data_IF_776323574009
#
_entry.id   IF_776323574009
#
_cell.length_a   1.000
_cell.length_b   1.000
_cell.length_c   1.000
_cell.angle_alpha   90.00
_cell.angle_beta   90.00
_cell.angle_gamma   90.00
#
_symmetry.space_group_name_H-M   'P 1'
#
loop_
_entity.id
_entity.type
_entity.pdbx_description
1 polymer ?
#
# COMPACT_ATOMS: atom_id res chain seq x y z
N UNK A 1 13.73 5.11 -8.99
CA UNK A 1 14.71 4.41 -9.45
C UNK A 1 15.86 4.25 -9.57
N UNK A 2 17.43 3.70 -8.77
CA UNK A 2 18.41 3.80 -9.37
C UNK A 2 18.54 3.38 -10.80
N UNK A 3 19.97 3.45 -11.26
CA UNK A 3 20.13 2.84 -12.63
C UNK A 3 20.60 1.15 -12.50
N UNK A 4 21.36 0.98 -11.58
CA UNK A 4 21.54 -0.59 -11.02
C UNK A 4 20.38 -1.67 -10.84
N UNK A 5 19.27 -0.79 -10.10
CA UNK A 5 17.87 -1.53 -9.88
C UNK A 5 17.62 -1.35 -11.16
N UNK A 6 16.97 -0.60 -12.45
CA UNK A 6 15.91 -0.87 -12.94
C UNK A 6 17.18 -1.40 -14.17
N UNK A 7 18.87 -1.83 -14.11
CA UNK A 7 18.95 -2.81 -15.00
C UNK A 7 18.53 -4.13 -14.57
N UNK A 8 18.86 -4.24 -13.12
CA UNK A 8 18.30 -5.37 -12.44
C UNK A 8 16.77 -6.01 -13.08
N UNK A 9 15.83 -5.00 -12.35
CA UNK A 9 14.80 -5.02 -12.81
C UNK A 9 14.30 -5.72 -14.58
N UNK A 10 14.95 -5.02 -15.32
CA UNK A 10 15.22 -5.02 -16.97
C UNK A 10 15.62 -6.68 -17.19
N UNK A 11 16.68 -6.90 -16.26
CA UNK A 11 17.34 -8.39 -16.25
C UNK A 11 15.93 -9.73 -16.23
N UNK A 12 15.49 -9.48 -14.84
CA UNK A 12 14.46 -10.38 -14.25
C UNK A 12 13.58 -10.64 -15.04
N UNK A 13 13.36 -9.34 -15.98
CA UNK A 13 11.66 -9.52 -16.74
C UNK A 13 11.92 -9.66 -18.02
N UNK A 14 13.19 -9.86 -18.36
CA UNK A 14 13.46 -10.32 -19.74
C UNK A 14 13.79 -11.78 -19.66
N UNK A 15 14.77 -12.34 -18.77
CA UNK A 15 14.65 -13.61 -18.23
C UNK A 15 13.88 -14.03 -18.03
N UNK A 16 13.02 -14.06 -16.97
CA UNK A 16 11.70 -14.54 -16.63
C UNK A 16 10.80 -14.84 -17.89
N UNK A 17 10.66 -13.80 -17.94
CA UNK A 17 9.76 -13.60 -19.68
C UNK A 17 9.63 -14.79 -20.46
N UNK A 18 11.32 -14.96 -20.56
CA UNK A 18 12.15 -15.37 -21.99
C UNK A 18 11.48 -17.45 -21.52
N UNK A 19 12.00 -17.49 -20.19
CA UNK A 19 11.13 -18.68 -19.93
C UNK A 19 10.01 -19.23 -19.86
N UNK A 20 9.15 -18.18 -19.70
CA UNK A 20 7.95 -17.87 -19.72
C UNK A 20 7.04 -18.14 -21.29
N UNK A 21 7.23 -17.81 -21.83
CA UNK A 21 6.81 -17.42 -23.36
C UNK A 21 7.87 -16.69 -23.83
N UNK A 22 8.42 -17.69 -24.72
CA UNK A 22 9.87 -17.53 -25.43
C UNK A 22 9.90 -16.95 -26.71
N UNK A 23 8.54 -16.91 -27.04
CA UNK A 23 8.08 -16.37 -28.42
C UNK A 23 7.45 -14.51 -27.75
N UNK A 24 7.71 -14.70 -27.07
CA UNK A 24 6.70 -13.25 -26.52
C UNK A 24 7.48 -12.38 -25.79
N UNK A 25 8.74 -12.32 -25.78
CA UNK A 25 9.75 -11.94 -25.19
C UNK A 25 11.03 -11.78 -25.77
N UNK A 26 11.52 -10.47 -26.15
CA UNK A 26 12.96 -10.04 -26.99
C UNK A 26 14.15 -10.65 -26.47
N UNK A 27 15.09 -11.31 -27.27
CA UNK A 27 16.38 -11.78 -26.79
C UNK A 27 17.07 -10.66 -26.02
N UNK A 28 17.22 -11.30 -24.68
CA UNK A 28 18.13 -10.31 -23.76
C UNK A 28 19.79 -10.08 -24.76
N UNK A 29 19.87 -9.03 -25.05
CA UNK A 29 21.41 -8.10 -24.96
C UNK A 29 21.75 -6.96 -24.38
N UNK A 30 22.57 -6.31 -24.43
CA UNK A 30 22.89 -5.21 -23.57
C UNK A 30 22.53 -3.75 -24.04
N UNK A 31 21.94 -3.81 -25.44
CA UNK A 31 20.72 -2.54 -26.08
C UNK A 31 19.56 -2.81 -25.37
N UNK A 32 18.71 -3.95 -25.58
CA UNK A 32 17.65 -4.21 -24.90
C UNK A 32 17.71 -4.42 -23.60
N UNK A 33 18.70 -4.73 -22.90
CA UNK A 33 18.30 -4.78 -21.21
C UNK A 33 18.11 -3.16 -21.08
N UNK A 34 18.95 -2.53 -21.88
CA UNK A 34 19.44 -1.11 -21.54
C UNK A 34 17.85 -0.11 -22.08
N UNK A 35 17.27 0.00 -22.68
CA UNK A 35 16.11 0.21 -23.34
C UNK A 35 15.10 -0.26 -22.54
N UNK A 36 14.76 -1.52 -21.61
CA UNK A 36 13.92 -1.95 -20.83
C UNK A 36 14.67 -1.13 -19.85
N UNK A 37 15.36 -1.39 -19.37
CA UNK A 37 15.56 -0.56 -17.97
C UNK A 37 15.62 0.92 -17.79
N UNK A 38 15.75 1.70 -19.04
CA UNK A 38 15.18 2.76 -18.74
C UNK A 38 13.84 3.28 -19.37
N UNK A 39 12.94 2.75 -19.70
CA UNK A 39 11.13 2.46 -19.41
C UNK A 39 10.80 1.94 -18.54
N UNK A 40 11.38 1.02 -17.65
CA UNK A 40 10.86 0.73 -16.02
C UNK A 40 11.58 1.36 -14.90
N UNK A 41 12.59 2.15 -15.18
CA UNK A 41 12.92 2.97 -14.34
C UNK A 41 12.18 3.97 -13.48
N UNK A 42 10.80 4.35 -14.39
CA UNK A 42 9.46 5.38 -14.03
C UNK A 42 9.27 4.56 -12.51
N UNK A 43 9.11 3.21 -12.58
CA UNK A 43 8.40 2.25 -11.57
C UNK A 43 9.32 1.81 -10.37
N UNK A 44 9.73 2.17 -8.86
CA UNK A 44 10.17 1.28 -8.37
C UNK A 44 9.79 0.85 -7.50
N UNK A 45 9.55 -0.48 -7.78
CA UNK A 45 9.37 -1.66 -7.40
C UNK A 45 9.99 -3.12 -6.82
N UNK A 46 10.44 -3.65 -5.68
CA UNK A 46 10.81 -4.74 -4.90
C UNK A 46 11.06 -6.08 -6.41
N UNK A 47 11.90 -6.54 -6.10
CA UNK A 47 12.28 -7.36 -7.21
C UNK A 47 11.24 -8.33 -7.31
N UNK A 48 10.71 -9.33 -6.37
CA UNK A 48 9.83 -9.89 -6.33
C UNK A 48 8.63 -9.39 -6.67
N UNK A 49 8.25 -8.35 -6.86
CA UNK A 49 6.94 -7.64 -7.53
C UNK A 49 7.42 -7.98 -9.30
N UNK A 50 8.55 -7.59 -9.75
CA UNK A 50 8.88 -7.83 -10.35
C UNK A 50 8.69 -9.58 -11.65
N UNK A 51 8.95 -10.15 -10.84
CA UNK A 51 8.78 -11.41 -11.24
C UNK A 51 7.33 -11.67 -11.34
N UNK A 52 6.79 -11.71 -10.07
CA UNK A 52 4.90 -11.56 -10.43
C UNK A 52 4.11 -11.20 -11.07
N UNK A 53 4.85 -9.79 -11.98
CA UNK A 53 4.91 -8.76 -12.75
C UNK A 53 4.61 -9.71 -13.94
N UNK A 54 5.68 -10.19 -14.18
CA UNK A 54 5.82 -11.48 -15.26
C UNK A 54 5.16 -12.64 -15.29
N UNK A 55 4.88 -12.80 -14.28
CA UNK A 55 3.84 -14.16 -13.76
C UNK A 55 2.70 -13.73 -14.57
N UNK A 56 1.97 -12.70 -14.14
CA UNK A 56 0.82 -12.64 -14.08
C UNK A 56 0.24 -12.33 -15.88
N UNK A 57 1.66 -11.16 -16.54
CA UNK A 57 1.38 -11.08 -17.59
C UNK A 57 1.33 -12.43 -18.44
N UNK A 58 2.44 -13.31 -18.09
CA UNK A 58 2.02 -14.18 -19.35
C UNK A 58 0.97 -15.26 -18.99
N UNK A 59 0.49 -15.44 -17.18
CA UNK A 59 -0.76 -16.43 -17.14
C UNK A 59 -2.12 -15.26 -17.64
N UNK A 60 -2.39 -13.96 -17.21
CA UNK A 60 -3.55 -13.37 -17.11
C UNK A 60 -3.69 -12.39 -18.18
N UNK A 61 -2.40 -11.90 -18.97
CA UNK A 61 -2.29 -10.74 -19.80
C UNK A 61 -1.77 -11.19 -21.28
N UNK A 62 -1.66 -12.21 -21.21
CA UNK A 62 -0.51 -12.52 -22.60
C UNK A 62 -1.31 -12.14 -23.80
N UNK A 63 -0.82 -11.48 -24.82
CA UNK A 63 -1.18 -11.11 -26.14
C UNK A 63 -1.05 -12.11 -27.07
N UNK A 64 -1.40 -11.74 -28.22
CA UNK A 64 -0.90 -12.30 -29.58
C UNK A 64 -0.10 -11.91 -30.33
N UNK A 65 0.28 -10.44 -29.81
CA UNK A 65 1.93 -9.80 -30.31
C UNK A 65 3.17 -10.04 -29.20
N UNK A 66 4.16 -9.41 -29.58
CA UNK A 66 5.33 -9.49 -28.87
C UNK A 66 5.15 -8.58 -27.44
N UNK A 67 5.80 -8.81 -26.23
CA UNK A 67 5.57 -7.59 -24.78
C UNK A 67 6.43 -6.67 -25.02
N UNK A 68 5.26 -5.75 -24.81
CA UNK A 68 6.07 -4.22 -24.37
C UNK A 68 6.82 -3.88 -22.96
N UNK A 69 7.07 -3.21 -22.88
CA UNK A 69 7.34 -2.44 -21.64
C UNK A 69 6.11 -1.83 -20.87
N UNK A 70 5.28 -1.01 -21.48
CA UNK A 70 3.86 -1.02 -21.26
C UNK A 70 3.14 -1.98 -20.29
N UNK A 71 2.84 -3.75 -21.06
CA UNK A 71 2.26 -4.47 -21.18
C UNK A 71 2.81 -4.98 -19.57
N UNK A 72 3.93 -4.57 -19.03
CA UNK A 72 4.87 -5.42 -17.79
C UNK A 72 4.53 -4.35 -16.66
N UNK A 73 4.63 -2.85 -16.99
CA UNK A 73 4.64 -1.94 -16.29
C UNK A 73 2.29 -2.34 -15.77
N UNK A 74 1.73 -2.29 -16.38
CA UNK A 74 0.48 -2.60 -16.31
C UNK A 74 0.14 -3.90 -15.17
N UNK A 75 0.99 -4.92 -15.96
CA UNK A 75 1.13 -6.13 -15.03
C UNK A 75 1.55 -6.29 -13.60
N UNK A 76 2.85 -5.17 -13.26
CA UNK A 76 3.51 -4.78 -12.43
C UNK A 76 3.05 -4.09 -11.38
N UNK A 77 1.31 -2.80 -11.66
CA UNK A 77 0.49 -2.31 -11.08
C UNK A 77 -0.27 -3.18 -10.62
N UNK A 78 -0.58 -4.33 -10.90
CA UNK A 78 -1.73 -5.79 -10.35
C UNK A 78 -0.92 -6.20 -9.46
N UNK A 79 0.54 -6.44 -9.45
CA UNK A 79 0.91 -7.19 -8.79
C UNK A 79 0.56 -6.64 -7.39
N UNK A 80 1.67 -5.29 -7.43
CA UNK A 80 1.87 -4.30 -6.78
C UNK A 80 0.09 -4.22 -5.92
N UNK A 81 -0.90 -4.07 -6.30
CA UNK A 81 -2.34 -3.99 -5.66
C UNK A 81 -2.18 -4.84 -5.18
N UNK A 82 -2.03 -6.27 -5.92
CA UNK A 82 -2.33 -7.73 -5.13
C UNK A 82 -1.22 -7.58 -3.61
N UNK A 83 -0.13 -7.21 -3.56
CA UNK A 83 0.67 -7.07 -2.46
C UNK A 83 0.39 -6.45 -1.70
N UNK A 84 -0.24 -5.05 -1.51
CA UNK A 84 -0.36 -4.17 -0.85
C UNK A 84 -1.83 -4.63 -0.20
N UNK A 85 -2.68 -5.68 -0.59
CA UNK A 85 -3.99 -5.85 -0.19
C UNK A 85 -3.65 -7.73 0.64
N UNK A 86 -2.49 -8.16 0.78
CA UNK A 86 -2.04 -8.99 1.30
C UNK A 86 -1.72 -8.82 2.65
N UNK A 87 -1.40 -9.69 3.95
CA UNK A 87 -1.27 -9.67 4.74
C UNK A 87 0.36 -9.34 5.30
N UNK A 88 1.12 -10.08 4.21
CA UNK A 88 2.70 -9.60 4.07
C UNK A 88 3.05 -8.01 3.83
N UNK A 89 2.22 -7.38 2.77
CA UNK A 89 2.15 -5.89 1.86
C UNK A 89 2.00 -4.77 2.95
N UNK A 90 0.77 -5.37 3.61
CA UNK A 90 -0.67 -4.49 4.46
C UNK A 90 0.89 -4.31 5.76
N UNK A 91 1.82 -5.06 6.02
CA UNK A 91 2.68 -5.26 7.31
C UNK A 91 3.85 -3.99 7.48
N UNK A 92 4.12 -4.98 6.05
CA UNK A 92 5.32 -3.73 5.53
C UNK A 92 4.85 -2.26 5.17
N UNK A 93 3.44 -2.15 4.76
CA UNK A 93 3.61 -0.44 4.48
C UNK A 93 2.90 -0.19 5.77
N UNK A 94 2.80 -0.91 6.65
CA UNK A 94 2.55 -0.19 7.75
C UNK A 94 3.81 0.31 8.81
N UNK A 95 4.39 -1.01 8.93
CA UNK A 95 6.07 -0.42 8.98
C UNK A 95 6.34 0.55 8.38
N UNK A 96 6.41 0.71 7.07
CA UNK A 96 7.10 2.08 6.56
C UNK A 96 6.83 3.58 7.05
N UNK A 97 5.24 3.44 7.20
CA UNK A 97 4.21 4.31 7.96
C UNK A 97 4.60 5.10 9.35
N UNK A 98 5.94 4.10 10.01
CA UNK A 98 5.76 4.26 11.59
C UNK A 98 4.30 3.65 12.53
N UNK A 99 3.61 2.88 11.76
CA UNK A 99 2.42 2.21 12.41
C UNK A 99 3.41 0.75 12.85
N UNK A 100 2.44 0.79 14.06
CA UNK A 100 2.64 -0.64 14.56
C UNK A 100 1.87 -1.72 14.02
N UNK A 101 2.07 -2.48 13.12
CA UNK A 101 1.06 -3.42 12.90
C UNK A 101 0.46 -4.01 13.81
N UNK A 102 -0.85 -3.66 14.04
CA UNK A 102 -2.01 -4.26 15.41
C UNK A 102 -1.98 -5.54 14.78
N UNK A 103 -1.44 -6.63 14.94
CA UNK A 103 -2.22 -8.02 14.31
C UNK A 103 -3.91 -7.84 14.25
N UNK A 104 -4.30 -8.76 13.64
CA UNK A 104 -5.26 -8.69 13.59
C UNK A 104 -6.12 -9.49 15.21
N UNK A 105 -4.71 -10.34 15.71
CA UNK A 105 -4.74 -11.22 16.79
C UNK A 105 -4.74 -9.97 18.31
N UNK A 106 -4.16 -9.32 18.30
CA UNK A 106 -3.70 -8.38 19.14
C UNK A 106 -5.19 -7.35 19.21
N UNK A 107 -5.73 -6.95 17.94
CA UNK A 107 -7.17 -6.14 18.11
C UNK A 107 -8.13 -7.16 18.58
N UNK A 108 -8.01 -8.94 18.59
CA UNK A 108 -9.30 -9.81 18.94
C UNK A 108 -9.09 -9.70 20.36
N UNK A 109 -7.62 -10.23 20.33
CA UNK A 109 -7.35 -10.50 22.36
C UNK A 109 -7.71 -9.07 23.02
N UNK A 110 -7.90 -8.06 22.90
CA UNK A 110 -8.29 -6.65 23.47
C UNK A 110 -9.80 -6.86 23.37
N UNK A 111 -10.17 -6.97 22.00
CA UNK A 111 -12.06 -6.85 22.53
C UNK A 111 -12.50 -8.20 22.85
N UNK A 112 -11.51 -9.37 22.97
CA UNK A 112 -12.62 -10.46 23.92
C UNK A 112 -12.06 -10.32 25.60
N UNK A 113 -11.17 -9.32 26.11
CA UNK A 113 -11.13 -8.76 27.00
C UNK A 113 -12.98 -8.02 27.87
N UNK A 114 -13.15 -8.25 28.52
CA UNK A 114 -14.39 -7.40 29.47
C UNK A 114 -14.13 -5.85 29.67
N UNK A 115 -14.57 -4.92 29.50
CA UNK A 115 -14.47 -3.58 29.79
C UNK A 115 -13.64 -3.66 31.37
N UNK A 116 -13.61 -4.31 32.10
CA UNK A 116 -13.10 -4.09 33.70
C UNK A 116 -11.54 -5.37 33.72
N UNK A 117 -11.58 -5.65 32.59
CA UNK A 117 -9.84 -6.90 32.61
C UNK A 117 -9.56 -5.83 31.52
N UNK A 118 -9.49 -4.76 30.60
CA UNK A 118 -8.71 -3.67 29.70
C UNK A 118 -8.07 -2.22 30.92
N UNK A 119 -6.41 -2.76 30.84
CA UNK A 119 -5.82 -1.59 31.08
C UNK A 119 -6.05 -0.10 30.77
N UNK A 120 -6.93 -0.34 29.80
CA UNK A 120 -6.71 1.09 28.05
C UNK A 120 -8.40 1.11 27.90
N UNK A 121 -8.98 2.20 28.10
CA UNK A 121 -10.01 2.41 27.21
C UNK A 121 -10.13 2.23 25.56
N UNK A 122 -11.27 1.51 25.38
CA UNK A 122 -11.19 1.59 23.42
C UNK A 122 -10.45 2.17 22.72
N UNK A 123 -10.77 4.11 23.59
CA UNK A 123 -10.40 5.47 22.85
C UNK A 123 -8.52 5.27 22.61
N UNK A 124 -8.02 4.75 24.31
CA UNK A 124 -6.46 5.36 24.16
C UNK A 124 -6.06 3.80 23.24
N UNK A 125 -7.03 2.98 23.39
CA UNK A 125 -6.20 1.78 22.57
C UNK A 125 -5.83 1.71 21.30
N UNK A 126 -7.14 2.70 20.31
CA UNK A 126 -6.98 3.11 19.27
C UNK A 126 -6.21 4.11 18.62
N UNK A 127 -5.75 4.84 19.81
CA UNK A 127 -4.84 6.25 19.80
C UNK A 127 -3.02 5.90 20.21
N UNK A 128 -2.78 5.13 20.53
CA UNK A 128 -1.90 3.96 20.59
C UNK A 128 -1.34 3.33 19.33
N UNK A 129 -2.40 3.32 18.99
CA UNK A 129 -2.45 1.62 17.94
C UNK A 129 -2.25 2.21 16.94
N UNK A 130 -2.97 3.49 16.58
CA UNK A 130 -2.71 4.09 15.05
C UNK A 130 -2.19 5.74 15.48
N UNK A 131 -1.48 5.97 14.91
CA UNK A 131 -0.69 7.44 15.49
C UNK A 131 -1.28 8.06 14.30
N UNK A 132 -1.60 8.14 13.32
CA UNK A 132 -2.51 9.12 12.79
C UNK A 132 -4.08 9.27 12.93
N UNK A 133 -4.64 8.60 13.68
CA UNK A 133 -5.51 8.77 14.83
C UNK A 133 -5.82 9.73 16.03
N UNK A 134 -3.89 9.14 16.64
CA UNK A 134 -3.50 10.21 17.89
C UNK A 134 -3.65 11.51 17.07
N UNK A 135 -2.83 11.69 15.97
CA UNK A 135 -2.28 13.08 15.84
C UNK A 135 -4.07 14.05 15.18
N UNK A 136 -5.24 13.35 14.27
CA UNK A 136 -6.34 13.65 13.83
C UNK A 136 -7.02 14.46 15.42
N UNK A 137 -6.74 13.74 16.26
CA UNK A 137 -7.27 13.64 17.62
C UNK A 137 -6.36 15.17 18.06
N UNK A 138 -5.54 15.27 18.06
CA UNK A 138 -4.60 16.20 18.86
C UNK A 138 -4.71 17.25 18.19
N UNK A 139 -4.76 17.41 17.13
CA UNK A 139 -5.50 18.57 15.79
C UNK A 139 -6.86 18.90 16.55
N UNK A 140 -7.66 18.23 16.43
CA UNK A 140 -9.29 18.55 16.58
C UNK A 140 -8.96 19.26 18.22
N UNK A 141 -8.95 18.34 18.95
CA UNK A 141 -8.23 19.68 20.19
C UNK A 141 -7.77 20.64 20.38
N UNK A 142 -6.72 20.82 20.00
CA UNK A 142 -5.90 22.74 19.69
C UNK A 142 -7.04 22.68 19.13
N UNK A 143 -7.67 22.91 17.87
CA UNK A 143 -8.87 23.51 16.88
C UNK A 143 -9.79 23.71 18.29
N UNK A 144 -10.42 23.19 19.11
CA UNK A 144 -11.07 23.12 19.97
C UNK A 144 -10.69 24.20 21.03
N UNK A 145 -9.31 24.40 21.62
CA UNK A 145 -8.87 25.20 22.23
C UNK A 145 -9.21 26.76 22.05
N UNK A 146 -8.82 27.20 20.31
CA UNK A 146 -8.14 28.21 19.44
C UNK A 146 -9.56 28.24 19.41
N UNK A 147 -10.83 27.64 19.15
CA UNK A 147 -11.72 28.20 18.56
C UNK A 147 -12.76 29.15 19.48
N UNK A 148 -13.15 30.20 19.42
CA UNK A 148 -14.09 31.13 20.08
C UNK A 148 -15.29 30.23 20.35
N UNK A 149 -15.40 30.70 21.87
CA UNK A 149 -16.49 30.19 22.23
C UNK A 149 -17.97 30.07 21.74
N UNK A 150 -18.14 29.11 21.85
CA UNK A 150 -19.56 28.94 21.28
C UNK A 150 -21.00 30.46 21.42
N UNK A 151 -21.20 31.14 21.54
CA UNK A 151 -21.57 32.04 21.77
C UNK A 151 -23.14 32.04 21.17
N UNK A 152 -24.26 31.29 22.06
CA UNK A 152 -25.72 30.82 21.78
C UNK A 152 -26.33 31.91 21.28
N UNK A 153 -26.71 32.22 19.98
CA UNK A 153 -27.53 33.29 19.89
C UNK A 153 -28.50 33.12 20.85
N UNK A 154 -29.19 34.02 21.41
CA UNK A 154 -30.75 34.11 21.83
C UNK A 154 -31.90 33.20 21.03
N UNK A 155 -32.37 32.31 21.52
CA UNK A 155 -33.27 32.13 20.18
C UNK A 155 -32.35 30.76 19.51
N UNK A 156 -31.33 29.99 19.37
CA UNK A 156 -30.62 28.88 19.40
C UNK A 156 -30.92 27.95 20.61
N UNK A 157 -31.79 27.15 21.09
CA UNK A 157 -31.62 26.28 21.66
C UNK A 157 -31.77 24.96 20.94
N UNK A 158 -31.02 24.10 21.17
CA UNK A 158 -31.30 22.56 20.63
C UNK A 158 -32.36 22.48 21.50
N UNK A 159 -33.72 21.73 21.04
CA UNK A 159 -34.63 21.20 21.95
C UNK A 159 -34.49 19.57 21.30
N UNK A 160 -34.26 18.59 21.70
CA UNK A 160 -34.29 17.20 21.24
C UNK A 160 -36.17 16.82 20.90
N UNK A 161 -36.97 17.31 20.77
CA UNK A 161 -38.17 17.39 20.83
C UNK A 161 -38.52 17.17 19.02
N UNK A 162 -38.47 15.91 18.63
CA UNK A 162 -39.61 15.03 17.99
C UNK A 162 -38.93 13.98 17.96
N UNK A 163 -38.77 12.90 18.52
CA UNK A 163 -38.55 11.25 18.80
C UNK A 163 -39.10 10.91 20.05
#
# INVERSE_FOLDING_TARGET
MNELDSKRAAMIVLTRGKQLAPDRFPTLNAETAQAWADALRRYTLPEHLWLEAVTIFCTEKVTGRMVTPLDILEAARVAKSRWEQSPEGRTELAKARGEQPTTQAEIEAYYSKTPGQRDETPREYQQRVHPRVAQMIAEMLERRKNAPPYKAEPGHWWSPKKL
#
